data_IF_496399970552
#
_entry.id   IF_496399970552
#
_cell.length_a   1.000
_cell.length_b   1.000
_cell.length_c   1.000
_cell.angle_alpha   90.00
_cell.angle_beta   90.00
_cell.angle_gamma   90.00
#
_symmetry.space_group_name_H-M   'P 1'
#
loop_
_entity.id
_entity.type
_entity.pdbx_description
1 polymer ?
#
# COMPACT_ATOMS: atom_id res chain seq x y z
N UNK A 1 -11.28 -4.53 4.80
CA UNK A 1 -12.07 -3.35 4.33
C UNK A 1 -13.50 -3.85 5.08
N UNK A 2 -14.13 -4.92 4.89
CA UNK A 2 -15.43 -5.19 5.37
C UNK A 2 -15.86 -5.45 6.53
N UNK A 3 -14.58 -6.05 7.16
CA UNK A 3 -14.74 -5.99 8.92
C UNK A 3 -14.76 -5.07 9.34
N UNK A 4 -14.17 -3.66 8.63
CA UNK A 4 -14.30 -2.35 9.28
C UNK A 4 -16.02 -1.73 9.24
N UNK A 5 -16.57 -1.55 8.13
CA UNK A 5 -17.84 -1.50 7.96
C UNK A 5 -18.64 -2.03 8.51
N UNK A 6 -18.76 -3.60 8.12
CA UNK A 6 -19.84 -4.03 9.16
C UNK A 6 -19.47 -3.96 10.59
N UNK A 7 -17.97 -4.16 10.88
CA UNK A 7 -17.84 -3.68 12.44
C UNK A 7 -18.61 -2.48 13.33
N UNK A 8 -18.57 -1.50 11.95
CA UNK A 8 -18.66 0.02 12.68
C UNK A 8 -20.45 -0.05 12.43
N UNK A 9 -21.03 -0.90 11.37
CA UNK A 9 -22.47 -0.78 11.71
C UNK A 9 -23.14 -1.72 12.80
N UNK A 10 -22.50 -2.73 13.55
CA UNK A 10 -22.50 -3.65 14.48
C UNK A 10 -22.51 -2.71 15.76
N UNK A 11 -21.70 -1.54 15.95
CA UNK A 11 -21.57 -0.58 16.59
C UNK A 11 -22.60 0.43 16.92
N UNK A 12 -23.08 0.75 15.95
CA UNK A 12 -24.27 1.44 15.81
C UNK A 12 -25.53 0.87 15.87
N UNK A 13 -25.64 -0.53 15.56
CA UNK A 13 -26.74 -1.30 16.31
C UNK A 13 -26.50 -1.66 17.76
N UNK A 14 -25.70 -1.22 18.23
CA UNK A 14 -25.47 -1.35 20.01
C UNK A 14 -24.92 -2.83 19.55
N UNK A 15 -24.77 -3.90 18.96
CA UNK A 15 -24.15 -5.39 18.75
C UNK A 15 -22.80 -5.73 19.56
N UNK A 16 -22.10 -4.59 19.72
CA UNK A 16 -20.65 -4.72 19.91
C UNK A 16 -20.28 -2.99 19.80
N UNK A 17 -19.05 -2.97 21.68
CA UNK A 17 -18.69 -1.88 21.47
C UNK A 17 -17.26 -1.92 20.34
N UNK A 18 -17.05 -0.07 20.38
CA UNK A 18 -15.75 0.25 20.13
C UNK A 18 -14.00 -0.46 20.38
N UNK A 19 -14.02 -0.98 21.70
CA UNK A 19 -13.55 -1.67 22.13
C UNK A 19 -12.84 -2.58 21.91
N UNK A 20 -14.25 -3.70 21.84
CA UNK A 20 -14.79 -4.79 21.56
C UNK A 20 -13.68 -4.97 19.62
N UNK A 21 -14.68 -4.34 19.38
CA UNK A 21 -14.38 -4.10 17.78
C UNK A 21 -12.60 -3.53 17.62
N UNK A 22 -12.62 -2.84 17.99
CA UNK A 22 -10.84 -2.71 17.84
C UNK A 22 -9.98 -3.73 18.51
N UNK A 23 -10.38 -4.94 19.08
CA UNK A 23 -9.86 -5.91 19.63
C UNK A 23 -9.98 -7.13 18.96
N UNK A 24 -11.27 -7.02 17.88
CA UNK A 24 -11.46 -8.27 17.06
C UNK A 24 -10.67 -7.82 15.80
N UNK A 25 -10.97 -6.65 15.28
CA UNK A 25 -9.68 -5.80 14.07
C UNK A 25 -8.24 -6.32 14.38
N UNK A 26 -7.61 -6.22 15.28
CA UNK A 26 -5.97 -6.29 16.00
C UNK A 26 -6.26 -8.47 16.12
N UNK A 27 -6.90 -9.14 16.28
CA UNK A 27 -6.59 -10.18 16.54
C UNK A 27 -6.79 -11.00 15.21
N UNK A 28 -7.84 -10.45 14.11
CA UNK A 28 -7.96 -10.82 13.30
C UNK A 28 -6.79 -11.66 11.92
N UNK A 29 -5.58 -10.61 12.42
CA UNK A 29 -4.33 -11.22 11.21
C UNK A 29 -3.68 -12.71 11.90
N UNK A 30 -3.72 -12.63 13.43
CA UNK A 30 -3.25 -13.46 13.55
C UNK A 30 -4.34 -14.97 13.44
N UNK A 31 -5.34 -14.77 13.55
CA UNK A 31 -6.88 -15.65 14.04
C UNK A 31 -6.90 -16.93 12.37
N UNK A 32 -6.57 -18.17 12.98
CA UNK A 32 -7.05 -19.14 11.56
C UNK A 32 -8.57 -19.70 12.19
N UNK A 33 -8.92 -19.65 11.29
CA UNK A 33 -10.50 -19.89 11.07
C UNK A 33 -10.49 -21.11 11.26
N UNK A 34 -11.67 -21.99 11.80
CA UNK A 34 -12.26 -23.55 12.21
C UNK A 34 -12.93 -24.11 11.15
N UNK A 35 -13.09 -24.69 10.50
CA UNK A 35 -13.89 -25.31 9.54
C UNK A 35 -15.10 -25.41 9.87
N UNK A 36 -15.73 -25.56 11.12
CA UNK A 36 -16.68 -26.00 11.15
C UNK A 36 -17.75 -24.42 11.38
N UNK A 37 -17.29 -23.09 11.59
CA UNK A 37 -17.77 -21.87 10.94
C UNK A 37 -17.63 -21.68 9.89
N UNK A 38 -16.67 -21.65 9.25
CA UNK A 38 -16.81 -21.97 7.59
C UNK A 38 -18.06 -22.46 7.05
N UNK A 39 -18.01 -23.76 7.41
CA UNK A 39 -19.10 -24.50 6.62
C UNK A 39 -20.50 -23.87 7.03
N UNK A 40 -20.74 -23.97 8.43
CA UNK A 40 -22.49 -23.13 8.65
C UNK A 40 -22.39 -21.84 8.47
N UNK A 41 -21.11 -20.83 7.89
CA UNK A 41 -21.40 -19.52 7.38
C UNK A 41 -21.61 -19.45 5.61
N UNK A 42 -21.50 -21.08 5.23
CA UNK A 42 -21.50 -21.06 4.03
C UNK A 42 -22.80 -22.03 3.79
N UNK A 43 -23.45 -22.00 4.67
CA UNK A 43 -25.01 -22.95 4.79
C UNK A 43 -24.64 -24.06 4.80
N UNK A 44 -23.81 -25.34 4.80
CA UNK A 44 -23.07 -26.31 4.40
C UNK A 44 -23.87 -27.69 6.01
N UNK A 45 -23.54 -26.87 6.88
CA UNK A 45 -23.74 -27.12 8.19
C UNK A 45 -24.57 -26.36 9.24
N UNK A 46 -25.68 -27.00 10.27
CA UNK A 46 -26.12 -26.10 11.09
C UNK A 46 -25.13 -25.95 11.92
N UNK A 47 -25.66 -25.15 12.92
CA UNK A 47 -24.46 -24.77 14.33
C UNK A 47 -24.41 -25.83 14.91
N UNK A 48 -25.63 -26.39 15.44
CA UNK A 48 -25.70 -27.69 15.89
C UNK A 48 -25.05 -29.15 15.56
N UNK A 49 -25.14 -29.13 13.75
CA UNK A 49 -23.85 -29.93 13.42
C UNK A 49 -22.88 -29.73 13.46
N UNK A 50 -22.20 -28.77 13.19
CA UNK A 50 -21.01 -28.26 13.81
C UNK A 50 -20.26 -28.38 15.44
N UNK A 51 -21.23 -28.16 16.36
CA UNK A 51 -20.95 -28.66 17.63
C UNK A 51 -20.78 -30.59 18.12
N UNK A 52 -22.37 -30.93 17.32
CA UNK A 52 -21.65 -32.69 17.14
C UNK A 52 -20.27 -32.53 17.04
N UNK A 53 -19.77 -32.29 15.38
CA UNK A 53 -18.14 -32.50 15.01
C UNK A 53 -17.58 -32.34 15.95
N UNK A 54 -17.53 -31.31 16.39
CA UNK A 54 -16.57 -30.53 17.64
C UNK A 54 -16.71 -31.26 19.00
N UNK A 55 -17.62 -31.81 19.03
CA UNK A 55 -17.73 -32.53 20.61
C UNK A 55 -17.03 -33.73 20.32
N UNK A 56 -17.36 -34.75 18.94
CA UNK A 56 -16.74 -35.68 18.72
C UNK A 56 -15.31 -35.65 18.67
N UNK A 57 -14.94 -34.40 17.82
CA UNK A 57 -13.68 -34.15 17.88
C UNK A 57 -12.21 -34.71 18.82
N UNK A 58 -13.35 -34.15 20.38
CA UNK A 58 -13.22 -34.55 21.90
C UNK A 58 -12.45 -35.34 22.14
N UNK A 59 -13.47 -36.15 21.31
CA UNK A 59 -13.22 -37.91 21.84
C UNK A 59 -12.45 -38.66 20.67
N UNK A 60 -12.07 -38.17 19.73
CA UNK A 60 -11.49 -38.80 18.55
C UNK A 60 -10.12 -37.99 17.86
N UNK A 61 -9.18 -38.97 17.92
CA UNK A 61 -8.13 -38.24 17.21
C UNK A 61 -8.14 -38.20 15.31
N UNK A 62 -9.17 -37.15 15.08
CA UNK A 62 -9.36 -37.32 13.76
C UNK A 62 -10.08 -35.41 13.46
N UNK A 63 -9.48 -35.21 11.84
CA UNK A 63 -10.01 -33.61 11.96
C UNK A 63 -10.72 -33.66 11.60
N UNK A 64 -11.88 -32.54 12.00
CA UNK A 64 -13.15 -31.64 11.30
C UNK A 64 -13.63 -32.29 10.28
N UNK A 65 -12.64 -31.81 9.43
CA UNK A 65 -13.64 -32.01 7.83
C UNK A 65 -13.47 -33.72 7.78
N UNK A 66 -12.95 -35.03 8.60
CA UNK A 66 -12.57 -36.37 8.18
C UNK A 66 -13.97 -36.88 9.03
N UNK A 67 -14.25 -36.11 10.32
CA UNK A 67 -15.60 -36.61 11.28
C UNK A 67 -16.71 -35.68 10.09
N UNK A 68 -16.68 -34.79 9.56
CA UNK A 68 -17.75 -34.59 9.30
C UNK A 68 -18.35 -35.38 7.57
N UNK A 69 -17.13 -35.94 6.92
CA UNK A 69 -17.44 -37.06 5.85
C UNK A 69 -18.02 -38.03 6.36
N UNK A 70 -17.47 -38.47 7.48
CA UNK A 70 -18.11 -40.03 8.17
C UNK A 70 -19.29 -39.93 8.70
N UNK A 71 -19.49 -38.94 9.18
CA UNK A 71 -21.26 -38.35 9.46
C UNK A 71 -22.07 -38.37 8.33
N UNK A 72 -21.64 -38.08 7.18
CA UNK A 72 -21.95 -37.70 5.73
C UNK A 72 -22.53 -36.86 5.71
N UNK A 73 -22.49 -35.95 7.23
CA UNK A 73 -22.44 -34.18 7.09
C UNK A 73 -22.08 -33.15 5.62
N UNK A 74 -21.07 -33.88 5.15
CA UNK A 74 -20.00 -32.75 4.02
C UNK A 74 -19.68 -34.19 2.79
N UNK A 75 -19.06 -33.81 1.61
CA UNK A 75 -18.63 -34.33 1.04
C UNK A 75 -17.16 -34.03 0.98
N UNK A 76 -16.50 -35.03 1.19
CA UNK A 76 -14.70 -34.95 0.05
C UNK A 76 -14.50 -33.19 -0.55
N UNK A 77 -15.31 -33.12 -1.49
CA UNK A 77 -15.13 -32.22 -2.45
C UNK A 77 -15.76 -30.88 -1.37
N UNK A 78 -17.00 -30.70 -0.46
CA UNK A 78 -16.96 -29.23 0.09
C UNK A 78 -15.98 -29.63 1.20
N UNK A 79 -15.37 -30.19 1.81
CA UNK A 79 -13.99 -30.32 2.69
C UNK A 79 -13.23 -29.57 2.42
N UNK A 80 -12.87 -30.30 0.94
CA UNK A 80 -11.95 -29.36 0.09
C UNK A 80 -12.09 -27.71 -0.41
N UNK A 81 -13.31 -27.19 -0.67
CA UNK A 81 -13.50 -25.97 -0.63
C UNK A 81 -14.02 -25.37 0.68
N UNK A 82 -13.81 -25.57 1.58
CA UNK A 82 -14.05 -24.50 2.77
C UNK A 82 -12.24 -24.93 3.14
N UNK A 83 -11.42 -26.20 2.69
CA UNK A 83 -10.49 -25.53 3.27
C UNK A 83 -9.50 -24.46 2.49
N UNK A 84 -9.86 -24.02 1.04
CA UNK A 84 -9.60 -23.14 0.49
C UNK A 84 -9.80 -21.39 0.98
N UNK A 85 -11.27 -21.85 1.67
CA UNK A 85 -11.90 -20.51 2.28
C UNK A 85 -11.09 -20.10 3.65
N UNK A 86 -10.15 -21.05 4.74
CA UNK A 86 -9.39 -20.79 5.77
C UNK A 86 -8.46 -19.35 5.83
N UNK A 87 -8.35 -19.59 4.36
CA UNK A 87 -7.72 -18.04 5.11
C UNK A 87 -8.59 -16.48 4.07
N UNK A 88 -9.87 -16.51 4.26
CA UNK A 88 -10.52 -15.09 3.80
C UNK A 88 -10.82 -14.44 4.89
N UNK A 89 -10.39 -13.49 4.97
CA UNK A 89 -10.71 -12.41 5.78
C UNK A 89 -11.80 -12.10 6.63
N UNK A 90 -13.16 -12.34 6.07
CA UNK A 90 -14.37 -12.07 5.74
C UNK A 90 -14.72 -13.12 6.73
N UNK A 91 -13.89 -14.47 7.09
CA UNK A 91 -14.23 -15.53 7.97
C UNK A 91 -13.61 -15.39 9.07
N UNK A 92 -12.34 -15.58 9.56
CA UNK A 92 -11.80 -14.61 10.40
C UNK A 92 -12.11 -13.52 11.62
N UNK A 93 -12.90 -12.64 10.52
CA UNK A 93 -14.31 -11.90 10.87
C UNK A 93 -15.21 -12.47 12.01
N UNK A 94 -16.09 -13.33 11.42
CA UNK A 94 -16.89 -14.20 11.28
C UNK A 94 -17.16 -14.80 12.86
N UNK A 95 -15.95 -15.40 12.69
CA UNK A 95 -15.29 -16.23 14.17
C UNK A 95 -14.97 -15.83 15.41
N UNK A 96 -14.12 -14.50 15.18
CA UNK A 96 -13.99 -13.40 16.05
C UNK A 96 -15.60 -12.68 17.05
N UNK A 97 -16.16 -12.20 16.13
CA UNK A 97 -17.64 -11.90 16.22
C UNK A 97 -18.42 -12.68 17.28
N UNK A 98 -17.91 -14.11 17.04
CA UNK A 98 -19.07 -15.31 17.74
C UNK A 98 -17.96 -15.59 18.75
N UNK A 99 -16.45 -15.41 18.97
CA UNK A 99 -15.77 -16.02 20.18
C UNK A 99 -15.04 -14.79 21.33
N UNK A 100 -15.26 -13.42 20.73
CA UNK A 100 -15.07 -12.27 21.47
C UNK A 100 -16.45 -11.25 21.66
N UNK A 101 -17.32 -11.48 20.88
CA UNK A 101 -18.76 -10.29 21.12
C UNK A 101 -19.86 -11.68 21.64
N UNK A 102 -20.05 -12.92 21.49
CA UNK A 102 -20.43 -13.94 21.44
C UNK A 102 -22.31 -14.06 20.99
N UNK A 103 -21.70 -13.15 19.62
CA UNK A 103 -23.15 -13.40 18.48
C UNK A 103 -22.62 -14.55 17.73
N UNK A 104 -23.95 -15.33 17.60
CA UNK A 104 -24.02 -16.25 17.04
C UNK A 104 -24.35 -15.89 15.70
N UNK A 105 -23.80 -16.90 14.42
CA UNK A 105 -23.65 -17.01 13.30
C UNK A 105 -25.21 -16.69 12.45
N UNK A 106 -26.17 -17.06 13.10
CA UNK A 106 -27.90 -16.62 12.60
C UNK A 106 -27.89 -15.05 13.05
N UNK A 107 -27.21 -14.69 13.90
CA UNK A 107 -27.68 -13.15 14.47
C UNK A 107 -26.91 -12.45 13.54
N UNK A 108 -25.48 -13.13 13.25
CA UNK A 108 -24.68 -12.09 12.55
C UNK A 108 -25.52 -12.30 10.96
N UNK A 109 -25.81 -13.19 10.22
CA UNK A 109 -26.64 -12.77 9.23
C UNK A 109 -27.97 -12.11 9.22
N UNK A 110 -28.45 -11.62 10.23
CA UNK A 110 -29.95 -10.53 10.35
C UNK A 110 -28.68 -9.38 10.83
N UNK A 111 -28.36 -9.49 11.16
CA UNK A 111 -27.19 -7.70 11.00
C UNK A 111 -26.71 -7.95 9.38
N UNK A 112 -25.82 -8.74 9.01
CA UNK A 112 -25.54 -8.69 7.77
C UNK A 112 -26.84 -7.96 6.44
N UNK A 113 -27.99 -9.03 6.64
CA UNK A 113 -29.42 -8.28 5.82
C UNK A 113 -29.64 -6.72 6.01
N UNK A 114 -29.50 -6.45 7.65
CA UNK A 114 -29.70 -5.03 8.22
C UNK A 114 -28.86 -3.78 7.43
N UNK A 115 -28.01 -4.34 7.34
CA UNK A 115 -26.30 -3.30 7.16
C UNK A 115 -26.03 -3.22 5.40
N UNK A 116 -27.04 -4.35 4.79
CA UNK A 116 -26.80 -4.66 3.27
C UNK A 116 -28.20 -3.52 3.06
N UNK A 117 -29.24 -3.77 3.81
CA UNK A 117 -30.69 -2.77 3.24
C UNK A 117 -30.38 -1.04 3.57
N UNK A 118 -29.56 -1.03 4.83
CA UNK A 118 -29.08 0.24 5.20
C UNK A 118 -27.99 1.28 4.60
N UNK A 119 -27.12 0.51 4.10
CA UNK A 119 -25.91 0.93 2.90
C UNK A 119 -26.36 0.96 1.41
N UNK A 120 -27.57 0.08 0.93
CA UNK A 120 -28.56 0.14 -0.38
C UNK A 120 -27.35 -0.89 -1.06
N UNK A 121 -26.83 -2.02 -0.53
CA UNK A 121 -26.04 -3.23 -1.99
C UNK A 121 -26.94 -3.81 -1.82
N UNK A 122 -26.48 -4.01 -3.56
CA UNK A 122 -26.60 -5.75 -4.01
C UNK A 122 -26.09 -6.74 -3.34
N UNK A 123 -26.89 -8.21 -3.73
CA UNK A 123 -26.19 -9.25 -3.14
C UNK A 123 -24.50 -9.31 -3.64
N UNK A 124 -24.73 -8.91 -4.82
CA UNK A 124 -23.03 -9.30 -5.40
C UNK A 124 -21.94 -8.03 -5.16
N UNK A 125 -22.92 -6.61 -4.44
CA UNK A 125 -21.89 -5.71 -4.16
C UNK A 125 -21.80 -6.17 -2.56
N UNK A 126 -22.16 -6.34 -2.13
CA UNK A 126 -21.84 -7.21 -0.77
C UNK A 126 -20.94 -8.36 -0.78
N UNK A 127 -21.34 -9.42 -1.47
CA UNK A 127 -20.33 -10.50 -2.14
C UNK A 127 -18.86 -10.05 -2.17
N UNK A 128 -19.05 -8.60 -3.36
CA UNK A 128 -17.77 -8.17 -3.81
C UNK A 128 -16.93 -7.59 -2.55
N UNK A 129 -17.52 -6.79 -1.33
CA UNK A 129 -17.40 -6.19 -0.57
C UNK A 129 -16.28 -7.60 0.45
N UNK A 130 -17.25 -8.58 0.84
CA UNK A 130 -16.60 -9.68 1.73
C UNK A 130 -15.52 -9.75 0.90
N UNK A 131 -15.17 -9.95 -0.54
CA UNK A 131 -14.21 -11.14 -0.73
C UNK A 131 -13.09 -9.60 -1.26
N UNK A 132 -13.02 -8.56 -0.40
CA UNK A 132 -12.39 -7.59 -0.56
C UNK A 132 -11.79 -7.04 -2.43
N UNK A 133 -12.79 -7.38 -3.42
CA UNK A 133 -12.87 -7.15 -4.62
C UNK A 133 -12.69 -5.68 -5.32
N UNK A 134 -11.75 -4.84 -4.58
CA UNK A 134 -11.93 -3.40 -5.06
C UNK A 134 -12.08 -3.26 -6.57
N UNK A 135 -12.07 -4.31 -7.81
CA UNK A 135 -12.50 -3.93 -8.73
C UNK A 135 -13.61 -3.76 -9.09
N UNK A 136 -14.87 -4.62 -8.44
CA UNK A 136 -16.55 -4.67 -8.38
C UNK A 136 -16.52 -3.47 -7.64
N UNK A 137 -16.15 -3.04 -6.45
CA UNK A 137 -16.34 -1.68 -5.61
C UNK A 137 -16.12 -0.59 -5.91
N UNK A 138 -15.00 -0.27 -6.88
CA UNK A 138 -14.97 0.67 -7.74
C UNK A 138 -16.43 1.97 -8.02
N UNK A 139 -16.96 1.57 -8.35
CA UNK A 139 -18.44 1.77 -9.13
C UNK A 139 -18.91 2.57 -7.98
N UNK A 140 -19.45 1.32 -6.81
CA UNK A 140 -20.34 2.37 -5.47
C UNK A 140 -19.78 3.32 -4.60
N UNK A 141 -18.65 3.92 -4.55
CA UNK A 141 -18.29 4.81 -3.98
C UNK A 141 -17.44 5.95 -5.44
N UNK A 142 -17.26 5.53 -6.64
CA UNK A 142 -16.95 6.72 -7.74
C UNK A 142 -17.29 6.61 -8.84
N UNK A 143 -18.18 5.91 -9.03
CA UNK A 143 -18.75 6.15 -10.22
C UNK A 143 -19.68 7.75 -10.11
N UNK A 144 -18.55 8.57 -11.31
CA UNK A 144 -19.50 9.41 -11.60
C UNK A 144 -19.68 9.47 -13.33
N UNK A 145 -20.09 10.49 -13.86
CA UNK A 145 -20.19 10.85 -15.75
C UNK A 145 -18.69 10.95 -16.42
N UNK A 146 -17.42 11.53 -15.03
CA UNK A 146 -15.87 11.88 -15.71
C UNK A 146 -15.85 10.11 -15.54
N UNK A 147 -15.26 9.87 -16.67
CA UNK A 147 -14.70 8.13 -16.43
C UNK A 147 -12.87 8.46 -16.14
N UNK A 148 -12.28 9.38 -16.40
CA UNK A 148 -11.01 9.54 -15.81
C UNK A 148 -10.96 9.60 -13.92
N UNK A 149 -12.18 10.44 -13.60
CA UNK A 149 -11.99 10.20 -11.97
C UNK A 149 -12.28 9.17 -11.54
N UNK A 150 -13.34 8.35 -12.24
CA UNK A 150 -13.65 7.27 -11.69
C UNK A 150 -12.13 5.78 -12.02
N UNK A 151 -11.26 5.97 -13.14
CA UNK A 151 -10.46 5.06 -13.29
C UNK A 151 -9.22 5.82 -12.01
N UNK A 152 -8.88 6.94 -11.62
CA UNK A 152 -7.82 7.46 -11.00
C UNK A 152 -7.92 7.25 -9.49
N UNK A 153 -9.36 7.09 -9.03
CA UNK A 153 -10.32 6.44 -7.97
C UNK A 153 -9.32 5.22 -7.92
N UNK A 154 -9.82 4.16 -8.88
CA UNK A 154 -9.56 3.07 -8.62
C UNK A 154 -8.21 2.82 -8.68
N UNK A 155 -7.16 3.38 -9.21
CA UNK A 155 -6.25 3.37 -8.85
C UNK A 155 -5.52 3.78 -7.81
N UNK A 156 -6.07 5.28 -7.43
CA UNK A 156 -5.38 5.39 -5.58
C UNK A 156 -6.51 4.21 -4.78
N UNK A 157 -7.28 3.94 -4.82
CA UNK A 157 -7.87 2.72 -3.82
C UNK A 157 -7.12 1.30 -4.15
N UNK A 158 -7.06 0.88 -4.91
CA UNK A 158 -5.59 -0.21 -5.24
C UNK A 158 -4.40 0.03 -4.55
N UNK A 159 -3.99 1.44 -4.46
CA UNK A 159 -2.50 1.94 -4.19
C UNK A 159 -2.37 1.96 -2.82
N UNK A 160 -3.54 2.53 -2.12
CA UNK A 160 -3.76 2.34 -1.00
C UNK A 160 -3.60 0.76 -0.26
N UNK A 161 -4.92 -0.17 -0.48
CA UNK A 161 -3.78 -1.97 -0.50
C UNK A 161 -2.81 -1.88 -0.65
N UNK A 162 -2.32 -1.92 -1.87
CA UNK A 162 -1.03 -2.09 -2.13
C UNK A 162 -0.08 -1.70 -1.43
N UNK A 163 0.01 0.17 -1.03
CA UNK A 163 1.71 0.54 -0.38
C UNK A 163 1.27 1.48 1.02
N UNK A 164 -0.03 1.05 1.49
CA UNK A 164 -0.23 1.78 2.86
C UNK A 164 -1.21 0.79 3.87
N UNK A 165 -1.78 0.58 3.65
CA UNK A 165 -2.38 -0.84 4.40
C UNK A 165 -3.89 -1.59 3.76
N UNK A 166 -4.58 -1.99 4.12
CA UNK A 166 -5.23 -3.43 3.72
C UNK A 166 -6.84 -2.58 4.98
N UNK A 167 -6.80 -1.93 5.59
CA UNK A 167 -7.40 -1.60 6.62
C UNK A 167 -7.90 0.02 6.04
N UNK A 168 -8.65 -0.03 5.46
CA UNK A 168 -9.38 1.23 5.12
C UNK A 168 -10.53 0.95 3.95
N UNK A 169 -11.70 1.84 3.98
CA UNK A 169 -12.37 1.98 3.37
C UNK A 169 -12.81 3.24 2.93
N UNK A 170 -13.16 3.77 1.85
CA UNK A 170 -14.33 4.35 1.04
C UNK A 170 -15.52 5.34 1.32
N UNK A 171 -15.74 6.73 1.39
CA UNK A 171 -17.34 6.54 1.39
C UNK A 171 -17.68 6.76 0.16
N UNK A 172 -19.08 7.32 0.04
CA UNK A 172 -19.45 7.53 -1.56
C UNK A 172 -18.83 9.02 -2.24
N UNK A 173 -18.22 9.41 -2.88
CA UNK A 173 -18.17 10.20 -3.88
C UNK A 173 -19.03 11.24 -3.69
N UNK A 174 -18.47 12.79 -3.67
CA UNK A 174 -19.33 13.84 -4.10
C UNK A 174 -18.40 14.84 -4.70
N UNK A 175 -19.18 15.83 -5.56
CA UNK A 175 -18.56 16.86 -5.72
C UNK A 175 -19.21 18.13 -5.31
N UNK A 176 -18.01 19.00 -4.96
CA UNK A 176 -18.03 19.84 -4.29
C UNK A 176 -17.53 20.89 -4.83
N UNK A 177 -17.82 22.45 -4.57
CA UNK A 177 -17.79 23.87 -5.41
C UNK A 177 -16.74 24.33 -3.63
N UNK A 178 -16.91 24.28 -2.69
CA UNK A 178 -16.21 24.57 -1.79
C UNK A 178 -15.96 23.67 -0.97
N UNK A 179 -15.03 23.39 0.13
CA UNK A 179 -14.23 22.24 0.59
C UNK A 179 -13.08 23.43 1.19
N UNK A 180 -13.65 23.43 2.69
CA UNK A 180 -12.76 24.26 3.76
C UNK A 180 -11.60 22.93 4.54
N UNK A 181 -10.41 23.30 4.38
CA UNK A 181 -9.25 22.21 4.70
C UNK A 181 -8.16 22.86 5.98
N UNK A 182 -8.12 22.02 6.49
CA UNK A 182 -6.55 22.59 7.85
C UNK A 182 -5.24 22.07 6.70
N UNK A 183 -5.09 21.17 6.00
CA UNK A 183 -4.15 20.57 5.25
C UNK A 183 -4.93 20.14 3.99
N UNK A 184 -3.95 20.82 2.75
CA UNK A 184 -4.32 19.40 1.42
C UNK A 184 -3.00 19.59 0.79
N UNK A 185 -2.18 18.51 0.50
CA UNK A 185 -1.40 18.00 -0.40
C UNK A 185 -1.28 16.94 -1.18
N UNK A 186 -0.93 17.30 -2.55
CA UNK A 186 -1.36 17.08 -3.37
C UNK A 186 -0.85 17.78 -4.81
N UNK A 187 -0.85 17.20 -6.27
CA UNK A 187 -0.20 17.85 -6.91
C UNK A 187 -1.22 17.55 -7.91
N UNK A 188 -0.94 18.84 -9.27
CA UNK A 188 -1.62 18.64 -10.19
C UNK A 188 -0.66 17.92 -11.77
N UNK A 189 -1.77 17.82 -12.57
CA UNK A 189 -0.88 17.45 -14.19
C UNK A 189 -1.40 18.03 -14.95
N UNK A 190 -0.90 18.41 -16.24
CA UNK A 190 -1.52 19.09 -17.62
C UNK A 190 -0.91 18.47 -18.61
N UNK A 191 -1.53 18.82 -19.81
CA UNK A 191 -1.44 17.73 -20.78
C UNK A 191 -3.16 17.92 -21.73
N UNK A 192 -3.34 17.39 -22.76
CA UNK A 192 -4.41 16.93 -23.12
C UNK A 192 -5.93 17.37 -21.98
N UNK A 193 -4.94 16.41 -20.64
CA UNK A 193 -6.48 17.25 -19.88
C UNK A 193 -5.49 17.39 -18.74
N UNK A 194 -6.08 18.58 -18.07
CA UNK A 194 -6.16 19.30 -16.73
C UNK A 194 -6.28 17.97 -15.45
N UNK A 195 -5.65 17.72 -14.26
CA UNK A 195 -6.01 16.89 -13.17
C UNK A 195 -5.08 17.51 -12.02
N UNK A 196 -5.78 17.29 -10.75
CA UNK A 196 -5.46 17.57 -9.70
C UNK A 196 -5.74 16.19 -9.04
N UNK A 197 -4.76 15.79 -8.19
CA UNK A 197 -4.92 14.85 -7.75
C UNK A 197 -4.58 15.23 -5.79
N UNK A 198 -5.10 15.24 -4.73
CA UNK A 198 -4.61 15.72 -3.19
C UNK A 198 -5.75 15.01 -2.28
N UNK A 199 -4.84 14.75 -0.89
CA UNK A 199 -5.63 14.38 0.19
C UNK A 199 -5.49 15.79 1.15
N UNK A 200 -7.04 15.89 2.03
CA UNK A 200 -6.87 16.35 2.57
C UNK A 200 -7.64 16.42 3.82
N UNK A 201 -7.32 16.86 5.07
CA UNK A 201 -7.67 16.44 6.06
C UNK A 201 -8.46 17.78 6.55
N UNK A 202 -9.60 18.05 7.36
CA UNK A 202 -10.49 19.30 7.65
C UNK A 202 -10.32 19.60 9.18
N UNK A 203 -9.99 18.73 9.99
CA UNK A 203 -10.25 18.82 11.25
C UNK A 203 -8.85 18.64 11.93
N UNK A 204 -9.22 16.96 11.92
CA UNK A 204 -7.92 15.93 12.64
C UNK A 204 -7.18 15.36 11.56
N UNK A 205 -5.81 15.68 11.60
CA UNK A 205 -4.68 15.45 10.78
C UNK A 205 -4.51 14.06 10.94
N UNK A 206 -4.89 13.29 11.80
CA UNK A 206 -4.83 11.47 11.81
C UNK A 206 -5.19 10.68 10.46
N UNK A 207 -5.94 10.93 9.99
CA UNK A 207 -5.95 10.22 8.40
C UNK A 207 -4.78 10.44 7.69
N UNK A 208 -4.06 11.76 7.57
CA UNK A 208 -3.40 12.15 6.46
C UNK A 208 -1.89 11.61 6.92
N UNK A 209 -1.93 11.63 8.35
CA UNK A 209 -0.44 11.07 9.15
C UNK A 209 -0.53 9.28 8.74
N UNK A 210 -1.50 8.74 9.47
CA UNK A 210 -1.98 7.40 9.26
C UNK A 210 -1.28 6.95 7.22
N UNK A 211 -1.87 7.84 6.54
CA UNK A 211 -1.74 7.85 5.15
C UNK A 211 -0.21 7.74 5.10
N UNK A 212 -0.11 8.86 5.34
CA UNK A 212 1.63 8.57 5.35
C UNK A 212 2.58 7.84 6.31
N UNK A 213 2.21 7.60 7.29
CA UNK A 213 2.85 6.26 7.96
C UNK A 213 2.78 5.28 7.38
N UNK A 214 2.06 4.69 6.55
CA UNK A 214 1.76 3.64 5.81
C UNK A 214 2.38 3.31 4.51
N UNK A 215 2.50 4.69 4.12
CA UNK A 215 3.34 4.61 2.73
C UNK A 215 4.79 5.00 3.04
N UNK A 216 4.90 5.74 3.78
CA UNK A 216 6.60 5.68 4.26
C UNK A 216 6.97 4.58 4.93
N UNK A 217 6.26 3.40 5.56
CA UNK A 217 6.62 2.35 6.00
C UNK A 217 7.53 2.60 7.93
N UNK A 218 7.03 3.99 8.04
CA UNK A 218 7.55 4.25 9.33
C UNK A 218 6.41 4.76 10.53
N UNK A 219 6.21 4.18 11.63
CA UNK A 219 5.80 3.59 12.93
C UNK A 219 6.13 5.20 13.79
N UNK A 220 7.05 5.40 13.83
CA UNK A 220 7.06 7.10 14.64
C UNK A 220 7.15 8.21 14.34
N UNK A 221 7.39 9.01 15.08
CA UNK A 221 6.60 10.42 15.22
C UNK A 221 7.22 11.30 14.16
N UNK A 222 6.47 11.17 12.94
CA UNK A 222 6.87 11.98 11.33
C UNK A 222 6.56 13.64 11.78
N UNK A 223 7.24 14.43 12.18
CA UNK A 223 7.28 15.54 11.33
C UNK A 223 5.99 16.15 10.46
N UNK A 224 5.05 17.30 10.95
CA UNK A 224 4.74 17.69 9.62
C UNK A 224 5.36 17.36 8.40
N UNK A 225 6.16 18.30 7.98
CA UNK A 225 6.96 18.31 7.11
C UNK A 225 7.16 16.77 6.00
N UNK A 226 7.28 15.90 6.62
CA UNK A 226 7.97 14.27 6.12
C UNK A 226 6.36 14.19 6.08
N UNK A 227 5.16 14.07 6.88
CA UNK A 227 3.81 13.38 6.62
C UNK A 227 3.41 14.20 5.08
N UNK A 228 3.64 15.48 5.38
CA UNK A 228 3.33 16.10 4.01
C UNK A 228 4.14 15.37 2.37
N UNK A 229 5.45 15.41 3.13
CA UNK A 229 6.06 15.17 1.82
C UNK A 229 6.22 13.43 1.12
N UNK A 230 5.63 12.60 2.21
CA UNK A 230 5.21 11.58 1.82
C UNK A 230 3.87 11.30 1.34
N UNK A 231 2.69 12.17 1.89
CA UNK A 231 1.24 12.21 1.28
C UNK A 231 1.55 12.92 -0.77
N UNK A 232 2.58 13.65 -0.62
CA UNK A 232 2.72 14.21 -1.70
C UNK A 232 3.33 13.39 -2.74
N UNK A 233 4.75 12.34 -2.68
CA UNK A 233 5.07 11.23 -2.94
C UNK A 233 3.73 10.47 -3.66
N UNK A 234 3.14 9.73 -2.41
CA UNK A 234 1.81 8.74 -2.46
C UNK A 234 1.02 10.08 -4.21
N UNK A 235 0.62 10.63 -4.06
CA UNK A 235 0.08 11.59 -4.89
C UNK A 235 0.90 11.24 -6.63
N UNK A 236 2.32 11.43 -6.28
CA UNK A 236 3.30 11.52 -7.26
C UNK A 236 3.29 10.28 -7.79
N UNK A 237 3.53 8.63 -6.79
CA UNK A 237 3.48 7.52 -7.49
C UNK A 237 1.99 7.69 -8.65
N UNK A 238 0.93 8.06 -7.68
CA UNK A 238 -0.55 7.55 -8.49
C UNK A 238 -0.46 8.49 -9.96
N UNK A 239 -0.25 9.95 -9.66
CA UNK A 239 -0.49 10.72 -11.02
C UNK A 239 0.74 9.99 -12.31
N UNK A 240 2.15 9.47 -12.01
CA UNK A 240 3.42 8.32 -12.72
C UNK A 240 2.12 7.42 -13.37
N UNK A 241 1.76 6.47 -12.44
CA UNK A 241 1.33 5.15 -13.06
C UNK A 241 -0.05 5.67 -13.72
N UNK A 242 -0.74 6.40 -13.44
CA UNK A 242 -2.12 7.31 -14.13
C UNK A 242 -1.87 7.62 -15.75
N UNK A 243 -0.47 8.73 -15.45
CA UNK A 243 0.47 9.47 -16.75
C UNK A 243 0.99 7.97 -17.61
N UNK A 244 1.21 6.90 -17.05
CA UNK A 244 1.89 6.19 -17.91
C UNK A 244 0.95 4.78 -18.62
N UNK A 245 -0.55 5.22 -17.92
CA UNK A 245 -1.23 4.12 -18.55
C UNK A 245 -2.25 4.91 -19.75
N UNK A 246 -2.32 6.33 -19.50
CA UNK A 246 -2.74 7.28 -20.41
C UNK A 246 -1.92 7.44 -21.47
N UNK A 247 -1.09 7.70 -21.24
CA UNK A 247 0.07 7.33 -22.69
C UNK A 247 -0.28 5.98 -23.47
N UNK A 248 -0.01 4.58 -23.11
CA UNK A 248 -0.74 3.87 -23.72
C UNK A 248 -1.98 4.22 -24.64
N UNK A 249 -2.85 4.68 -24.45
CA UNK A 249 -4.56 5.06 -24.71
C UNK A 249 -4.21 6.72 -25.61
N UNK A 250 -3.04 6.82 -26.02
CA UNK A 250 -2.52 8.25 -26.70
C UNK A 250 -3.16 9.72 -26.09
N UNK A 251 -3.22 9.37 -24.45
CA UNK A 251 -3.12 10.78 -23.95
C UNK A 251 -1.92 11.18 -23.25
N UNK A 252 -1.65 12.06 -23.34
CA UNK A 252 -0.64 13.01 -23.13
C UNK A 252 -0.44 13.90 -21.88
N UNK A 253 -0.03 13.80 -20.47
CA UNK A 253 0.14 14.58 -19.66
C UNK A 253 0.97 14.40 -18.74
N UNK A 254 1.55 15.56 -18.58
CA UNK A 254 2.92 15.62 -17.45
C UNK A 254 2.54 16.29 -15.69
N UNK A 255 3.14 15.60 -15.22
CA UNK A 255 3.39 16.03 -14.08
C UNK A 255 3.80 17.39 -13.45
N UNK A 256 3.23 18.18 -13.11
CA UNK A 256 3.53 19.42 -12.15
C UNK A 256 4.39 19.13 -11.16
N UNK A 257 5.27 19.68 -10.31
CA UNK A 257 5.26 19.68 -8.64
C UNK A 257 4.34 19.36 -8.07
N UNK A 258 4.98 18.88 -6.78
CA UNK A 258 3.83 18.56 -5.94
C UNK A 258 3.54 19.92 -4.69
N UNK A 259 2.26 20.38 -3.92
CA UNK A 259 2.05 21.27 -3.37
C UNK A 259 1.50 21.06 -2.04
N UNK A 260 1.89 21.80 -1.32
CA UNK A 260 0.92 21.96 0.63
C UNK A 260 0.27 23.16 0.79
N UNK A 261 -1.11 22.77 1.00
CA UNK A 261 -1.41 24.45 1.31
C UNK A 261 -2.22 23.81 2.76
N UNK A 262 -1.78 24.55 3.56
CA UNK A 262 -2.32 25.42 5.02
C UNK A 262 -3.22 25.94 5.26
N UNK A 263 -4.46 25.54 6.18
CA UNK A 263 -5.59 26.94 6.41
C UNK A 263 -6.30 27.68 5.25
N UNK A 264 -6.31 26.67 4.28
CA UNK A 264 -7.18 27.17 3.26
C UNK A 264 -8.50 26.43 2.54
N UNK A 265 -9.01 26.44 1.48
CA UNK A 265 -10.02 25.98 0.67
C UNK A 265 -9.94 26.31 -0.99
N UNK A 266 -10.43 25.23 -1.24
CA UNK A 266 -10.41 24.82 -2.61
C UNK A 266 -10.97 26.14 -3.65
N UNK A 267 -10.68 26.65 -4.54
CA UNK A 267 -11.66 27.38 -5.46
C UNK A 267 -12.00 26.32 -6.65
N UNK A 268 -13.57 26.59 -6.97
CA UNK A 268 -13.87 25.93 -8.42
C UNK A 268 -14.03 24.32 -8.08
N UNK A 269 -14.39 23.55 -9.02
CA UNK A 269 -14.84 22.39 -8.56
C UNK A 269 -14.28 21.22 -8.71
N UNK A 270 -14.39 20.15 -7.77
CA UNK A 270 -13.69 18.78 -7.39
C UNK A 270 -14.63 17.66 -7.21
N UNK A 271 -14.24 16.53 -7.17
CA UNK A 271 -14.72 15.41 -6.66
C UNK A 271 -14.42 15.23 -5.03
N UNK A 272 -14.48 15.12 -4.10
CA UNK A 272 -14.31 14.73 -2.94
C UNK A 272 -14.85 13.43 -2.32
N UNK A 273 -14.00 12.22 -2.45
CA UNK A 273 -14.20 11.04 -1.54
C UNK A 273 -13.62 10.81 -0.14
N UNK A 274 -14.78 10.77 0.73
CA UNK A 274 -13.86 10.53 2.33
C UNK A 274 -13.33 8.88 1.89
N UNK A 275 -12.36 9.25 2.73
CA UNK A 275 -11.55 7.50 3.31
C UNK A 275 -11.08 7.19 4.48
N UNK A 276 -11.57 6.78 5.50
CA UNK A 276 -11.50 6.24 6.55
C UNK A 276 -9.60 5.11 6.29
N UNK A 277 -8.68 5.25 6.92
CA UNK A 277 -7.92 4.70 6.91
C UNK A 277 -7.41 4.52 8.61
N UNK A 278 -7.40 3.15 9.23
CA UNK A 278 -7.00 2.67 9.91
C UNK A 278 -7.82 3.41 11.31
N UNK A 279 -9.48 3.87 11.66
CA UNK A 279 -10.16 4.60 11.80
C UNK A 279 -10.15 6.01 11.68
N UNK A 280 -9.08 6.30 10.86
CA UNK A 280 -8.57 8.05 10.92
C UNK A 280 -9.25 8.77 9.88
N UNK A 281 -10.05 9.67 9.46
CA UNK A 281 -10.60 9.92 8.00
C UNK A 281 -9.50 11.06 7.37
N UNK A 282 -9.49 10.38 6.38
CA UNK A 282 -8.79 11.89 5.02
C UNK A 282 -10.08 11.65 3.82
N UNK A 283 -9.89 13.07 3.17
CA UNK A 283 -10.85 13.36 1.96
C UNK A 283 -9.80 12.79 0.56
N UNK A 284 -10.15 12.48 -0.20
CA UNK A 284 -9.32 12.04 -1.43
C UNK A 284 -10.05 13.32 -2.30
N UNK A 285 -9.14 14.30 -3.19
CA UNK A 285 -9.65 15.09 -3.86
C UNK A 285 -9.33 14.91 -5.32
N UNK A 286 -9.92 15.03 -6.08
CA UNK A 286 -9.85 14.76 -7.36
C UNK A 286 -10.54 15.89 -8.33
N UNK A 287 -10.01 16.61 -9.24
CA UNK A 287 -10.60 17.38 -10.32
C UNK A 287 -10.13 17.07 -11.52
N UNK A 288 -11.07 17.08 -12.60
CA UNK A 288 -10.57 16.50 -13.93
C UNK A 288 -11.07 17.76 -15.07
N UNK A 289 -10.11 18.21 -15.88
CA UNK A 289 -10.72 19.50 -16.52
C UNK A 289 -11.76 20.52 -16.62
N UNK A 290 -11.71 20.59 -14.69
CA UNK A 290 -12.90 21.46 -14.27
C UNK A 290 -11.55 22.90 -14.34
N UNK A 291 -12.42 24.15 -13.99
CA UNK A 291 -12.18 25.18 -13.14
C UNK A 291 -11.51 24.57 -12.01
N UNK A 292 -10.62 24.71 -11.23
CA UNK A 292 -10.32 24.17 -9.52
C UNK A 292 -8.79 25.02 -9.77
N UNK A 293 -8.67 24.99 -8.26
CA UNK A 293 -7.22 25.50 -7.48
C UNK A 293 -7.20 25.46 -6.20
N UNK A 294 -6.17 24.57 -5.59
CA UNK A 294 -5.77 24.02 -4.62
C UNK A 294 -6.02 24.95 -3.32
N UNK A 295 -5.34 26.16 -3.18
CA UNK A 295 -5.29 27.26 -2.63
C UNK A 295 -4.80 28.19 -3.39
N UNK A 296 -4.60 29.68 -2.59
CA UNK A 296 -3.95 30.65 -3.07
C UNK A 296 -2.49 31.02 -2.84
N UNK A 297 -2.04 29.97 -1.96
CA UNK A 297 -0.74 30.02 -1.52
C UNK A 297 0.12 29.16 -0.93
N UNK A 298 0.91 28.39 -1.87
CA UNK A 298 1.11 27.06 -1.37
C UNK A 298 2.22 27.52 0.05
N UNK A 299 1.79 26.14 1.32
CA UNK A 299 2.75 26.06 2.30
C UNK A 299 4.39 26.15 1.28
N UNK A 300 5.34 26.53 2.11
CA UNK A 300 6.62 26.42 1.49
C UNK A 300 7.31 25.91 2.49
N UNK A 301 6.87 24.44 2.48
CA UNK A 301 7.58 23.33 2.97
C UNK A 301 9.09 23.36 3.17
N UNK A 302 9.51 23.96 4.33
CA UNK A 302 11.24 23.91 4.07
C UNK A 302 11.67 22.71 4.03
N UNK A 303 11.90 22.47 2.58
CA UNK A 303 12.56 21.21 2.29
C UNK A 303 14.03 21.20 2.78
N UNK A 304 14.23 20.60 4.10
CA UNK A 304 14.80 19.80 4.64
C UNK A 304 15.33 19.11 3.20
N UNK A 305 16.16 19.96 2.09
CA UNK A 305 17.20 19.00 1.52
C UNK A 305 18.25 18.75 2.88
N UNK A 306 17.70 17.23 3.14
CA UNK A 306 19.31 16.83 4.03
C UNK A 306 20.23 16.91 2.87
N UNK A 307 21.06 18.04 2.36
CA UNK A 307 22.23 17.75 1.78
C UNK A 307 22.74 17.86 3.67
N UNK A 308 23.13 16.53 4.23
CA UNK A 308 23.38 16.32 4.76
C UNK A 308 24.73 16.19 4.84
N UNK A 309 25.74 16.52 4.90
CA UNK A 309 27.30 16.21 5.07
C UNK A 309 26.90 16.61 6.96
N UNK A 310 26.82 15.37 7.44
CA UNK A 310 26.39 15.45 8.57
C UNK A 310 26.89 14.17 9.16
N UNK A 311 28.13 13.48 9.70
CA UNK A 311 28.72 12.41 9.83
C UNK A 311 27.48 11.59 10.45
N UNK A 312 26.85 10.66 10.18
CA UNK A 312 26.05 9.81 10.71
C UNK A 312 27.13 8.47 10.66
N UNK A 313 27.16 7.54 12.42
CA UNK A 313 27.99 7.18 13.16
C UNK A 313 28.16 5.60 12.26
N UNK A 314 29.08 5.53 11.08
CA UNK A 314 29.48 4.41 10.19
C UNK A 314 30.13 3.20 11.17
N UNK A 315 28.78 2.41 11.75
CA UNK A 315 29.59 1.05 12.65
C UNK A 315 29.52 -0.07 11.61
N UNK A 316 28.74 0.22 9.98
CA UNK A 316 28.82 -1.01 9.37
C UNK A 316 29.73 -0.84 7.62
N UNK A 317 29.56 0.01 6.91
CA UNK A 317 30.01 0.75 5.97
C UNK A 317 29.29 1.84 5.31
N UNK A 318 29.73 2.39 4.14
CA UNK A 318 29.37 3.48 3.44
C UNK A 318 28.79 3.23 2.09
N UNK A 319 27.51 3.60 1.18
CA UNK A 319 26.86 3.15 0.45
C UNK A 319 26.97 4.18 -0.37
N UNK A 320 26.81 3.76 -2.07
CA UNK A 320 26.25 5.03 -2.93
C UNK A 320 24.80 4.10 -3.96
N UNK A 321 23.57 4.40 -3.48
CA UNK A 321 22.77 4.24 -4.34
C UNK A 321 22.76 4.71 -5.73
N UNK A 322 22.16 4.05 -6.73
CA UNK A 322 22.14 4.56 -8.28
C UNK A 322 20.86 3.84 -8.76
N UNK A 323 19.98 4.39 -8.77
CA UNK A 323 18.43 4.03 -9.45
C UNK A 323 18.07 4.92 -10.46
N UNK A 324 17.20 5.36 -11.58
CA UNK A 324 16.80 6.15 -12.04
C UNK A 324 15.35 5.98 -11.23
N UNK A 325 14.91 5.56 -10.68
CA UNK A 325 13.72 5.41 -9.82
C UNK A 325 13.61 6.14 -8.56
N UNK A 326 13.37 7.27 -8.05
CA UNK A 326 13.29 7.72 -6.63
C UNK A 326 12.81 6.84 -6.10
N UNK A 327 12.35 6.08 -6.11
CA UNK A 327 11.01 5.08 -5.30
C UNK A 327 12.29 4.23 -4.44
N UNK A 328 13.03 3.49 -5.59
CA UNK A 328 13.99 2.28 -5.56
C UNK A 328 15.43 3.11 -4.69
N UNK A 329 15.61 4.55 -4.94
CA UNK A 329 16.49 4.61 -3.98
C UNK A 329 16.12 5.22 -2.55
N UNK A 330 15.06 5.99 -2.36
CA UNK A 330 14.43 5.66 -1.07
C UNK A 330 14.31 4.54 -0.18
N UNK A 331 13.90 3.67 -0.72
CA UNK A 331 13.65 1.79 -0.31
C UNK A 331 14.94 1.80 0.41
N UNK A 332 15.57 2.03 -0.86
CA UNK A 332 16.96 1.17 -0.33
C UNK A 332 17.91 1.93 0.77
N UNK A 333 17.79 3.34 0.09
CA UNK A 333 18.10 4.01 1.65
C UNK A 333 17.69 4.04 3.23
N UNK A 334 16.29 3.80 3.07
CA UNK A 334 15.31 3.10 4.71
C UNK A 334 16.50 2.02 5.14
N UNK A 335 16.27 1.48 4.30
CA UNK A 335 16.33 -0.15 4.41
C UNK A 335 17.93 -0.67 5.09
N UNK A 336 19.16 0.58 3.69
CA UNK A 336 20.47 -0.17 4.35
C UNK A 336 20.56 1.08 5.99
N UNK A 337 20.51 2.55 6.12
CA UNK A 337 20.59 3.14 7.08
C UNK A 337 19.49 2.24 8.77
N UNK A 338 18.38 1.97 8.27
CA UNK A 338 17.88 1.25 9.36
C UNK A 338 19.28 0.16 9.69
N UNK A 339 19.41 -0.36 8.88
CA UNK A 339 20.64 -1.91 9.13
C UNK A 339 21.96 -0.74 9.41
N UNK A 340 22.44 0.46 9.61
CA UNK A 340 23.56 0.82 10.59
C UNK A 340 24.60 0.73 9.18
N UNK A 341 24.40 1.05 7.95
CA UNK A 341 24.80 1.62 6.75
C UNK A 341 24.54 3.11 6.57
N UNK A 342 25.79 4.09 5.70
CA UNK A 342 25.79 5.63 5.62
C UNK A 342 25.86 5.44 4.31
N UNK A 343 24.45 5.93 3.58
CA UNK A 343 24.59 6.55 2.19
C UNK A 343 25.08 7.62 2.00
N UNK A 344 25.97 7.65 1.46
CA UNK A 344 26.94 9.18 1.32
C UNK A 344 26.71 9.58 -0.18
N UNK A 345 26.06 8.98 -0.99
CA UNK A 345 25.65 9.73 -2.49
C UNK A 345 24.62 8.92 -3.00
N UNK A 346 23.47 9.56 -3.70
CA UNK A 346 22.47 8.68 -4.39
C UNK A 346 22.37 9.47 -6.17
N UNK A 347 22.77 8.85 -7.04
CA UNK A 347 22.66 9.04 -8.62
C UNK A 347 21.03 8.82 -8.97
N UNK A 348 21.03 9.32 -10.03
CA UNK A 348 19.49 8.89 -11.01
C UNK A 348 20.00 8.68 -12.54
N UNK A 349 21.42 8.34 -12.80
CA UNK A 349 22.09 7.90 -13.99
C UNK A 349 23.22 7.86 -14.03
N UNK A 350 23.75 6.70 -14.75
CA UNK A 350 25.10 6.55 -14.84
C UNK A 350 26.25 7.59 -15.12
N UNK A 351 26.50 8.62 -15.99
CA UNK A 351 27.10 9.86 -15.46
C UNK A 351 26.86 10.86 -14.19
N UNK A 352 25.99 10.83 -13.62
CA UNK A 352 26.31 11.49 -12.42
C UNK A 352 26.76 10.16 -11.27
N UNK A 353 26.23 9.04 -11.57
CA UNK A 353 26.89 8.21 -10.98
C UNK A 353 28.57 7.93 -11.16
N UNK A 354 29.05 7.97 -11.65
CA UNK A 354 30.77 7.95 -12.08
C UNK A 354 31.10 8.95 -11.77
N UNK A 355 30.49 10.54 -11.37
CA UNK A 355 30.65 11.80 -11.23
C UNK A 355 30.88 11.47 -9.36
N UNK A 356 29.66 11.70 -8.73
CA UNK A 356 29.49 10.70 -7.68
C UNK A 356 30.11 9.90 -6.91
N UNK A 357 30.38 8.97 -7.47
CA UNK A 357 31.79 7.79 -7.11
C UNK A 357 32.76 8.25 -6.93
N UNK A 358 33.37 9.37 -7.80
CA UNK A 358 34.62 9.05 -8.00
C UNK A 358 34.76 10.66 -6.71
N UNK A 359 34.13 11.37 -6.25
CA UNK A 359 33.62 12.40 -5.21
C UNK A 359 33.73 12.12 -3.67
N UNK A 360 32.58 10.60 -3.99
CA UNK A 360 32.66 10.46 -2.60
C UNK A 360 32.94 8.84 -2.15
N UNK A 361 33.54 8.18 -2.70
CA UNK A 361 34.55 6.87 -2.72
C UNK A 361 33.49 5.98 -1.84
N UNK A 362 32.24 5.35 -2.02
CA UNK A 362 31.26 4.50 -1.11
C UNK A 362 32.28 3.43 -0.96
N UNK A 363 32.56 2.35 0.40
CA UNK A 363 32.36 1.30 0.07
C UNK A 363 31.74 0.02 -0.73
N UNK A 364 30.61 0.65 -0.83
CA UNK A 364 29.56 -0.59 -1.68
C UNK A 364 28.89 0.57 -3.01
N UNK A 365 28.98 0.46 -4.11
CA UNK A 365 27.90 0.41 -4.68
C UNK A 365 26.92 -0.02 -5.34
N UNK A 366 25.41 0.28 -5.45
CA UNK A 366 24.08 -0.48 -6.10
C UNK A 366 24.23 0.64 -7.00
N UNK A 367 23.60 -0.49 -7.86
CA UNK A 367 23.51 0.04 -9.86
C UNK A 367 22.46 -0.46 -10.16
N UNK A 368 21.78 0.18 -10.46
CA UNK A 368 20.46 -0.19 -11.87
C UNK A 368 21.44 -0.19 -13.13
N UNK A 369 20.71 -1.54 -13.84
CA UNK A 369 21.15 -1.59 -15.30
C UNK A 369 20.51 -0.49 -16.31
N UNK A 370 19.18 -0.50 -16.10
CA UNK A 370 18.26 0.70 -17.19
C UNK A 370 18.11 1.74 -16.81
N UNK A 371 18.88 3.36 -17.04
CA UNK A 371 18.96 4.09 -16.74
C UNK A 371 19.07 5.24 -17.81
N UNK A 372 18.55 6.58 -17.97
CA UNK A 372 19.26 7.47 -18.91
C UNK A 372 19.63 8.23 -18.63
N UNK A 373 20.13 8.10 -20.18
CA UNK A 373 21.74 8.85 -20.38
C UNK A 373 22.79 8.16 -20.70
N UNK A 374 23.51 7.25 -19.35
CA UNK A 374 23.87 5.94 -19.31
C UNK A 374 23.72 5.19 -18.91
N UNK A 375 23.50 3.84 -19.14
CA UNK A 375 23.43 2.61 -18.55
C UNK A 375 23.65 1.98 -17.27
N UNK A 376 23.68 0.98 -16.60
CA UNK A 376 24.46 0.87 -15.69
C UNK A 376 25.54 0.30 -15.55
N UNK A 377 25.57 -0.78 -16.87
CA UNK A 377 26.92 -1.71 -17.52
C UNK A 377 28.10 -1.01 -17.84
N UNK A 378 27.51 0.62 -18.62
CA UNK A 378 28.62 1.44 -18.81
C UNK A 378 28.96 2.10 -17.90
N UNK A 379 28.31 2.44 -16.95
CA UNK A 379 28.67 3.42 -16.00
C UNK A 379 29.91 2.32 -14.95
N UNK A 380 29.08 1.08 -14.40
CA UNK A 380 30.04 -0.33 -14.21
C UNK A 380 31.53 -0.01 -14.58
N UNK A 381 31.58 -0.06 -16.15
CA UNK A 381 33.18 -0.06 -16.09
C UNK A 381 34.01 1.13 -15.96
N UNK A 382 32.70 2.11 -16.75
CA UNK A 382 33.84 3.52 -16.04
C UNK A 382 34.01 3.64 -14.92
N UNK A 383 33.35 3.21 -13.62
CA UNK A 383 33.77 3.21 -12.47
C UNK A 383 35.12 2.39 -12.01
N UNK A 384 35.16 0.98 -12.64
CA UNK A 384 36.08 -0.26 -12.53
C UNK A 384 37.32 0.60 -13.33
N UNK A 385 36.92 1.19 -14.59
CA UNK A 385 38.70 1.98 -15.24
C UNK A 385 38.72 2.69 -14.58
N UNK A 386 38.31 4.11 -13.68
CA UNK A 386 38.88 4.57 -12.32
C UNK A 386 39.41 3.99 -11.24
N UNK A 387 38.54 2.98 -10.72
CA UNK A 387 38.70 2.26 -9.26
C UNK A 387 38.87 0.70 -9.16
N UNK A 388 39.78 -0.05 -9.65
CA UNK A 388 39.30 -1.45 -9.49
C UNK A 388 39.08 -2.17 -8.45
N UNK A 389 39.25 -1.68 -7.60
CA UNK A 389 38.75 -2.66 -5.95
C UNK A 389 37.38 -1.62 -5.50
N UNK A 390 36.74 -1.01 -6.47
CA UNK A 390 35.52 -0.63 -6.34
C UNK A 390 34.31 -1.93 -6.19
N UNK A 391 33.94 -1.93 -5.40
CA UNK A 391 32.55 -2.72 -4.92
C UNK A 391 31.34 -2.54 -5.20
N UNK A 392 31.07 -2.91 -6.59
CA UNK A 392 29.53 -2.45 -7.32
C UNK A 392 28.65 -3.82 -7.39
N UNK A 393 27.69 -3.77 -6.71
CA UNK A 393 26.37 -4.51 -6.59
C UNK A 393 25.51 -4.07 -7.77
N UNK A 394 24.89 -5.09 -8.69
CA UNK A 394 23.50 -4.65 -9.55
C UNK A 394 22.47 -4.66 -8.86
N UNK A 395 21.38 -3.75 -9.54
CA UNK A 395 19.75 -4.35 -9.29
C UNK A 395 19.02 -3.85 -10.06
N UNK A 396 18.38 -4.96 -10.57
CA UNK A 396 18.13 -4.64 -11.76
C UNK A 396 16.60 -5.96 -11.83
N UNK A 397 15.34 -5.05 -12.81
CA UNK A 397 14.56 -5.46 -13.16
C UNK A 397 14.59 -7.20 -13.95
N UNK A 398 13.28 -8.13 -13.82
CA UNK A 398 13.51 -9.19 -14.28
C UNK A 398 13.81 -8.74 -15.89
N UNK A 399 14.02 -10.07 -16.88
CA UNK A 399 14.55 -10.52 -17.81
C UNK A 399 15.82 -9.61 -18.88
N UNK A 400 16.97 -9.35 -17.93
CA UNK A 400 17.95 -9.10 -18.39
C UNK A 400 19.57 -9.67 -18.19
N UNK A 401 19.22 -11.03 -18.74
CA UNK A 401 20.47 -12.32 -18.44
C UNK A 401 21.45 -11.88 -19.12
N UNK A 402 21.62 -11.53 -20.29
CA UNK A 402 22.63 -11.15 -20.78
C UNK A 402 23.33 -9.88 -20.43
N UNK A 403 22.78 -8.44 -20.00
CA UNK A 403 23.65 -7.67 -19.23
C UNK A 403 23.81 -7.72 -17.83
N UNK A 404 23.55 -9.12 -17.22
CA UNK A 404 24.03 -9.68 -15.77
C UNK A 404 25.34 -9.89 -16.07
N UNK A 405 25.46 -10.89 -17.09
CA UNK A 405 26.66 -11.99 -17.39
C UNK A 405 27.47 -10.66 -18.11
N UNK A 406 27.01 -9.63 -18.49
CA UNK A 406 28.06 -8.84 -18.74
C UNK A 406 28.63 -8.16 -17.48
N UNK A 407 27.88 -7.43 -16.55
CA UNK A 407 28.35 -6.84 -15.61
C UNK A 407 29.32 -7.78 -14.42
N UNK A 408 29.03 -8.89 -14.51
CA UNK A 408 29.47 -9.68 -13.70
C UNK A 408 31.41 -9.64 -14.31
N UNK A 409 31.09 -10.04 -15.39
CA UNK A 409 31.94 -10.05 -17.00
C UNK A 409 33.07 -8.70 -16.62
N UNK A 410 32.65 -7.48 -16.06
CA UNK A 410 33.11 -5.98 -15.78
C UNK A 410 32.87 -6.02 -14.73
N UNK A 411 32.99 -6.79 -13.56
CA UNK A 411 33.60 -6.29 -12.60
C UNK A 411 32.73 -5.91 -11.28
N UNK A 412 31.29 -6.26 -11.55
CA UNK A 412 30.29 -6.73 -10.63
C UNK A 412 30.63 -7.41 -9.31
N UNK A 413 30.79 -7.70 -8.88
CA UNK A 413 30.64 -8.74 -7.16
C UNK A 413 29.23 -9.42 -7.08
N UNK A 414 28.22 -8.54 -7.05
CA UNK A 414 27.13 -9.75 -6.99
C UNK A 414 25.47 -8.64 -7.77
N UNK A 415 24.44 -9.61 -8.34
CA UNK A 415 23.42 -8.99 -8.66
C UNK A 415 22.44 -9.68 -7.69
N UNK A 416 21.28 -8.41 -7.83
CA UNK A 416 19.89 -8.68 -6.98
C UNK A 416 18.80 -8.38 -8.06
N UNK A 417 17.62 -9.43 -8.44
CA UNK A 417 16.32 -8.87 -9.24
C UNK A 417 15.67 -8.10 -8.49
N UNK A 418 14.93 -7.34 -8.90
CA UNK A 418 13.46 -6.20 -8.89
C UNK A 418 12.74 -7.19 -9.07
N UNK A 419 11.28 -7.62 -8.06
CA UNK A 419 11.32 -7.02 -6.64
C UNK A 419 12.81 -7.83 -6.05
N UNK A 420 12.95 -6.92 -4.59
CA UNK A 420 13.93 -7.45 -3.74
C UNK A 420 13.47 -7.34 -2.61
N UNK A 421 13.74 -8.41 -1.32
CA UNK A 421 13.09 -8.09 0.01
C UNK A 421 14.74 -7.48 0.56
N UNK A 422 14.14 -7.04 2.00
CA UNK A 422 15.50 -6.89 3.08
C UNK A 422 16.29 -7.94 3.01
N UNK A 423 16.13 -9.24 3.27
CA UNK A 423 16.45 -10.08 3.65
C UNK A 423 17.98 -10.07 2.40
N UNK A 424 17.06 -10.08 1.40
CA UNK A 424 18.02 -10.72 -0.06
C UNK A 424 19.42 -9.49 0.12
N UNK A 425 18.80 -8.17 0.06
CA UNK A 425 19.71 -7.12 0.07
C UNK A 425 20.83 -6.85 1.25
N UNK A 426 20.31 -7.49 2.04
CA UNK A 426 21.27 -7.24 3.09
C UNK A 426 22.21 -8.53 3.16
N UNK A 427 21.81 -9.85 2.81
CA UNK A 427 22.93 -11.00 2.69
C UNK A 427 23.88 -10.34 1.46
N UNK A 428 23.50 -9.58 0.34
CA UNK A 428 24.60 -9.30 -0.59
C UNK A 428 25.60 -8.35 0.24
N UNK A 429 24.85 -7.27 0.74
CA UNK A 429 25.98 -6.67 0.99
C UNK A 429 26.83 -7.16 2.14
N UNK A 430 26.72 -8.04 2.97
CA UNK A 430 27.25 -8.34 3.87
C UNK A 430 28.60 -9.06 3.24
N UNK A 431 28.00 -10.32 1.86
CA UNK A 431 29.08 -10.97 1.08
C UNK A 431 30.30 -9.88 0.52
N UNK A 432 29.73 -8.68 -0.01
CA UNK A 432 30.19 -7.79 -0.70
C UNK A 432 31.64 -6.78 0.30
N UNK A 433 31.18 -6.76 1.02
CA UNK A 433 31.95 -5.75 2.45
C UNK A 433 32.68 -7.09 3.11
N UNK A 434 32.91 -8.31 2.80
CA UNK A 434 33.80 -9.39 3.63
C UNK A 434 33.39 -9.59 5.02
N UNK A 435 32.31 -9.13 5.54
CA UNK A 435 31.83 -8.67 7.11
C UNK A 435 31.37 -9.97 7.55
#
# INVERSE_FOLDING_TARGET
>A
MFSQLFGKYLVEQKALSDDTLKNILKEQEGTRVRLGTIAVADGLLTEAQADEINHLQTQMDKRFGDIAVEQKYLTENQVSTLLKKQGNSTMKFYQLLTDMAGLSLSKIDEYMNGFKSTNGFTDGELEALKEEDIEKLIPLFAATMNTMVTSLSGLVLRNLTRFVTSDFYPERMRKAKDYEYTVLAGQAVKGDHTLYLGFAAQNDMSGVIELAKGFAKEDNNLTSDEVYDAVCEFCNLNNGLFASESSKNGIDIDMLPPEVYVGQKISGSAYVMPVVINNCHIDMIISVDESFRAGETAHNVEVIHKDSVGNADSSKGTVMIVDDSALIRKMLRAMLEKNGYAVTAEACNGEEAVQKYKENKADVVTLDITMPKMDGVAALKEIMAYDKDARVMMITAAGQQDKIVEALKSGALQFIMKPFNEEDVLKNFKNVLGK
#
